data_IF_637808029336
#
_entry.id   IF_637808029336
#
_cell.length_a   1.000
_cell.length_b   1.000
_cell.length_c   1.000
_cell.angle_alpha   90.00
_cell.angle_beta   90.00
_cell.angle_gamma   90.00
#
_symmetry.space_group_name_H-M   'P 1'
#
loop_
_entity.id
_entity.type
_entity.pdbx_description
1 polymer ?
#
# COMPACT_ATOMS: atom_id res chain seq x y z
N UNK A 1 11.75 -42.43 10.22
CA UNK A 1 10.94 -41.36 10.90
C UNK A 1 10.88 -40.45 9.44
N UNK A 2 10.16 -39.80 8.51
CA UNK A 2 10.07 -38.62 7.44
C UNK A 2 10.25 -37.53 7.91
N UNK A 3 11.18 -37.17 7.08
CA UNK A 3 11.58 -36.26 6.51
C UNK A 3 10.82 -35.09 5.74
N UNK A 4 9.80 -34.19 6.70
CA UNK A 4 8.84 -33.59 5.82
C UNK A 4 9.13 -32.28 5.42
N UNK A 5 9.28 -31.77 4.48
CA UNK A 5 8.86 -30.39 3.81
C UNK A 5 10.03 -29.58 4.68
N UNK A 6 10.56 -28.69 3.32
CA UNK A 6 10.22 -28.19 2.12
C UNK A 6 11.34 -27.36 1.57
N UNK A 7 11.58 -26.96 0.54
CA UNK A 7 12.43 -25.90 0.05
C UNK A 7 12.38 -24.43 0.39
N UNK A 8 13.46 -23.74 0.29
CA UNK A 8 14.14 -22.60 0.70
C UNK A 8 12.52 -21.45 1.08
N UNK A 9 12.47 -21.34 2.72
CA UNK A 9 11.82 -20.50 3.56
C UNK A 9 12.70 -19.49 3.12
N UNK A 10 12.70 -18.50 1.90
CA UNK A 10 13.31 -16.96 1.59
C UNK A 10 12.56 -16.56 2.77
N UNK A 11 13.08 -15.94 4.10
CA UNK A 11 12.83 -15.11 4.56
C UNK A 11 12.78 -13.22 3.93
N UNK A 12 11.73 -13.38 3.83
CA UNK A 12 10.85 -12.24 3.74
C UNK A 12 11.35 -11.05 4.82
N UNK A 13 11.79 -10.54 4.25
CA UNK A 13 12.51 -9.18 5.57
C UNK A 13 10.84 -8.32 5.86
N UNK A 14 11.03 -8.95 7.29
CA UNK A 14 9.65 -8.16 8.06
C UNK A 14 9.50 -6.91 7.83
N UNK A 15 10.63 -5.99 7.42
CA UNK A 15 10.41 -4.41 7.15
C UNK A 15 11.19 -4.41 5.47
N UNK A 16 10.36 -4.27 4.89
CA UNK A 16 11.17 -3.98 3.23
C UNK A 16 12.25 -4.36 2.49
N UNK A 17 13.71 -3.84 3.06
CA UNK A 17 14.86 -3.74 2.77
C UNK A 17 15.56 -4.50 3.58
N UNK A 18 16.57 -5.31 2.82
CA UNK A 18 17.44 -6.08 3.17
C UNK A 18 18.90 -5.87 4.09
N UNK A 19 19.79 -6.07 4.56
CA UNK A 19 20.67 -5.62 5.25
C UNK A 19 21.47 -4.93 4.08
N UNK A 20 21.78 -5.92 3.22
CA UNK A 20 22.84 -5.45 1.70
C UNK A 20 21.92 -4.30 1.49
N UNK A 21 20.53 -3.99 1.07
CA UNK A 21 20.05 -2.75 0.91
C UNK A 21 20.46 -1.55 2.00
N UNK A 22 20.42 -1.44 2.88
CA UNK A 22 20.16 -0.62 3.80
C UNK A 22 21.83 -0.01 3.88
N UNK A 23 22.82 -0.65 3.37
CA UNK A 23 24.26 -0.76 3.07
C UNK A 23 24.63 -0.02 2.15
N UNK A 24 23.72 -0.38 0.97
CA UNK A 24 23.66 0.19 -0.27
C UNK A 24 23.25 1.71 -0.64
N UNK A 25 22.65 1.98 0.20
CA UNK A 25 21.64 3.33 0.29
C UNK A 25 22.37 3.66 0.92
N UNK A 26 23.26 3.72 2.37
CA UNK A 26 24.01 4.60 2.93
C UNK A 26 25.58 4.60 2.77
N UNK A 27 26.25 4.00 1.84
CA UNK A 27 26.94 3.93 0.72
C UNK A 27 26.45 4.73 -0.32
N UNK A 28 25.90 4.50 -0.94
CA UNK A 28 25.32 5.26 -1.81
C UNK A 28 25.11 7.01 -1.72
N UNK A 29 24.50 7.43 -0.80
CA UNK A 29 24.48 8.66 0.04
C UNK A 29 25.90 9.30 0.08
N UNK A 30 26.81 8.26 0.89
CA UNK A 30 27.94 8.81 1.25
C UNK A 30 29.17 9.26 -0.48
N UNK A 31 28.89 8.16 -1.46
CA UNK A 31 29.09 8.29 -2.36
C UNK A 31 28.52 9.63 -3.45
N UNK A 32 27.24 9.35 -3.07
CA UNK A 32 26.86 10.83 -3.75
C UNK A 32 27.70 12.27 -3.09
N UNK A 33 27.67 12.33 -1.94
CA UNK A 33 28.13 13.79 -1.55
C UNK A 33 29.46 13.82 -1.70
N UNK A 34 30.58 12.60 -1.89
CA UNK A 34 31.94 12.75 -2.71
C UNK A 34 31.69 13.43 -3.96
N UNK A 35 30.81 12.51 -4.66
CA UNK A 35 30.61 12.92 -6.02
C UNK A 35 30.14 14.41 -6.59
N UNK A 36 29.48 14.90 -5.69
CA UNK A 36 29.00 16.33 -5.66
C UNK A 36 30.35 17.18 -5.07
N UNK A 37 30.68 16.73 -4.30
CA UNK A 37 31.86 17.50 -3.78
C UNK A 37 32.86 18.00 -4.74
N UNK A 38 33.49 16.52 -5.30
CA UNK A 38 34.46 16.93 -6.40
C UNK A 38 33.79 17.44 -7.88
N UNK A 39 32.90 17.15 -7.76
CA UNK A 39 31.63 17.96 -9.38
C UNK A 39 32.16 18.97 -9.23
N UNK A 40 31.69 19.81 -8.13
CA UNK A 40 31.82 21.19 -7.56
C UNK A 40 33.03 21.86 -7.85
N UNK A 41 33.99 21.24 -7.18
CA UNK A 41 35.37 21.49 -7.70
C UNK A 41 35.85 20.85 -9.18
N UNK A 42 35.74 21.08 -9.55
CA UNK A 42 35.77 20.47 -11.20
C UNK A 42 35.14 22.04 -11.76
N UNK A 43 34.05 22.61 -11.65
CA UNK A 43 33.74 23.69 -12.13
C UNK A 43 34.35 24.64 -11.05
N UNK A 44 35.43 24.71 -10.40
CA UNK A 44 36.03 25.90 -9.68
C UNK A 44 35.70 25.87 -8.28
N UNK A 45 34.85 25.74 -8.36
CA UNK A 45 34.14 25.90 -6.60
C UNK A 45 35.27 25.69 -5.55
N UNK A 46 35.85 26.98 -5.12
CA UNK A 46 36.65 26.93 -3.77
C UNK A 46 36.25 25.51 -2.84
N UNK A 47 36.81 24.42 -2.64
CA UNK A 47 36.59 23.56 -1.63
C UNK A 47 36.03 23.73 -0.16
N UNK A 48 36.28 25.05 0.47
CA UNK A 48 35.14 25.32 1.16
C UNK A 48 33.98 25.65 1.38
N UNK A 49 34.04 26.32 0.08
CA UNK A 49 32.39 26.29 -0.70
C UNK A 49 31.79 25.53 -0.92
N UNK A 50 32.36 24.46 -1.40
CA UNK A 50 31.76 23.16 -2.24
C UNK A 50 31.23 22.18 -0.82
N UNK A 51 32.10 22.32 0.16
CA UNK A 51 31.47 21.89 1.38
C UNK A 51 30.63 22.36 1.76
N UNK A 52 30.26 23.33 2.10
CA UNK A 52 28.91 24.13 2.37
C UNK A 52 27.52 23.56 1.75
N UNK A 53 27.69 23.77 0.70
CA UNK A 53 27.12 23.15 -0.85
C UNK A 53 26.50 21.92 -0.54
N UNK A 54 27.51 20.90 -0.40
CA UNK A 54 27.11 19.49 -0.38
C UNK A 54 26.13 19.42 0.91
N UNK A 55 27.01 19.77 1.90
CA UNK A 55 26.17 20.06 3.32
C UNK A 55 24.58 20.06 3.37
N UNK A 56 24.50 21.46 2.74
CA UNK A 56 23.08 22.06 2.65
C UNK A 56 22.16 20.87 1.82
N UNK A 57 22.50 20.78 0.56
CA UNK A 57 21.89 20.03 -0.18
C UNK A 57 21.09 18.27 0.78
N UNK A 58 22.42 17.65 1.12
CA UNK A 58 22.40 16.17 2.02
C UNK A 58 21.56 16.81 3.09
N UNK A 59 21.63 17.85 3.71
CA UNK A 59 20.55 18.21 5.10
C UNK A 59 19.26 18.47 4.34
N UNK A 60 18.94 19.19 3.30
CA UNK A 60 17.52 19.05 2.81
C UNK A 60 17.15 18.34 2.40
N UNK A 61 18.01 17.45 1.31
CA UNK A 61 17.35 16.20 0.92
C UNK A 61 17.22 15.01 1.59
N UNK A 62 17.50 14.94 3.19
CA UNK A 62 16.88 14.09 4.49
C UNK A 62 15.59 14.90 5.16
N UNK A 63 16.12 15.81 5.13
CA UNK A 63 14.79 16.65 5.89
C UNK A 63 13.34 16.75 4.86
N UNK A 64 13.48 16.93 3.26
CA UNK A 64 12.64 16.99 2.65
C UNK A 64 12.24 15.56 2.48
N UNK A 65 13.21 14.66 2.45
CA UNK A 65 12.67 13.22 2.18
C UNK A 65 11.99 12.81 3.05
N UNK A 66 12.58 12.97 4.39
CA UNK A 66 11.35 12.82 5.98
C UNK A 66 10.50 12.71 6.13
N UNK A 67 9.92 15.06 5.54
CA UNK A 67 8.40 14.96 5.80
C UNK A 67 7.81 14.63 4.46
N UNK A 68 8.26 14.17 3.44
CA UNK A 68 7.59 13.28 2.15
C UNK A 68 6.89 12.01 2.71
N UNK A 69 8.01 11.04 3.75
CA UNK A 69 7.60 10.32 4.10
C UNK A 69 6.05 10.09 4.83
N UNK A 70 5.64 11.48 5.66
CA UNK A 70 4.64 11.85 5.32
C UNK A 70 3.35 12.10 5.07
N UNK A 71 4.02 12.88 4.13
CA UNK A 71 2.49 13.47 2.68
C UNK A 71 2.25 11.70 1.76
N UNK A 72 3.71 10.26 2.02
CA UNK A 72 3.05 9.61 1.08
C UNK A 72 1.81 8.87 2.32
N UNK A 73 2.43 8.72 2.98
CA UNK A 73 1.62 8.12 4.44
C UNK A 73 0.40 8.25 4.35
N UNK A 74 0.08 9.45 3.99
CA UNK A 74 -1.20 10.90 4.26
C UNK A 74 -2.28 10.25 3.04
N UNK A 75 -1.40 10.33 1.62
CA UNK A 75 -1.78 9.85 0.37
C UNK A 75 -2.36 8.90 0.81
N UNK A 76 -1.49 7.66 0.90
CA UNK A 76 -2.05 6.15 0.72
C UNK A 76 -2.77 5.74 1.69
N UNK A 77 -3.38 6.37 2.63
CA UNK A 77 -4.35 6.13 3.39
C UNK A 77 -4.22 4.71 4.62
N UNK A 78 -2.80 4.56 4.64
CA UNK A 78 -2.52 3.48 5.63
C UNK A 78 -2.98 3.76 7.23
N UNK A 79 -4.09 4.02 7.46
CA UNK A 79 -5.04 4.13 8.30
C UNK A 79 -4.95 2.61 8.96
N UNK A 80 -3.83 2.62 10.11
CA UNK A 80 -3.98 1.24 10.35
C UNK A 80 -5.07 0.73 11.27
N UNK A 81 -6.60 1.37 11.43
CA UNK A 81 -7.38 1.34 12.02
C UNK A 81 -8.65 1.11 11.03
N UNK A 82 -8.31 1.38 9.79
CA UNK A 82 -9.37 1.17 8.66
C UNK A 82 -9.14 -0.26 8.26
N UNK A 83 -7.79 -0.86 7.87
CA UNK A 83 -7.17 -2.51 8.25
C UNK A 83 -7.95 -3.41 8.93
N UNK A 84 -7.84 -3.11 10.37
CA UNK A 84 -8.36 -3.98 11.28
C UNK A 84 -9.58 -4.02 11.41
N UNK A 85 -10.47 -2.79 10.90
CA UNK A 85 -11.99 -2.67 11.44
C UNK A 85 -12.29 -3.89 10.28
N UNK A 86 -12.08 -3.40 8.92
CA UNK A 86 -12.37 -4.15 7.71
C UNK A 86 -12.25 -6.01 8.25
N UNK A 87 -10.89 -6.08 8.57
CA UNK A 87 -10.77 -7.77 8.91
C UNK A 87 -11.35 -8.54 10.22
N UNK A 88 -11.68 -7.29 10.71
CA UNK A 88 -12.46 -8.01 11.83
C UNK A 88 -14.08 -8.34 11.68
N UNK A 89 -14.42 -7.26 11.06
CA UNK A 89 -15.73 -7.77 10.17
C UNK A 89 -16.01 -8.55 8.97
N UNK A 90 -14.60 -8.95 8.61
CA UNK A 90 -15.05 -9.88 7.60
C UNK A 90 -14.69 -11.66 8.49
N UNK A 91 -13.88 -11.69 9.61
CA UNK A 91 -13.83 -12.66 10.22
C UNK A 91 -14.82 -12.97 10.84
N UNK A 92 -16.01 -12.02 11.26
CA UNK A 92 -16.53 -12.03 11.79
C UNK A 92 -18.34 -12.63 11.08
N UNK A 93 -18.12 -12.11 9.40
CA UNK A 93 -19.27 -12.10 8.85
C UNK A 93 -18.78 -13.95 8.64
N UNK A 94 -17.71 -14.59 8.44
CA UNK A 94 -17.41 -15.48 7.83
C UNK A 94 -17.89 -16.80 9.03
N UNK A 95 -17.73 -16.23 10.51
CA UNK A 95 -17.92 -17.44 11.49
C UNK A 95 -19.59 -17.10 11.60
N UNK A 96 -20.34 -16.02 11.20
CA UNK A 96 -22.28 -16.14 11.14
C UNK A 96 -22.59 -17.01 9.63
N UNK A 97 -21.75 -17.05 8.90
CA UNK A 97 -21.90 -18.15 8.05
C UNK A 97 -21.36 -19.62 8.00
N UNK A 98 -20.53 -19.71 8.77
CA UNK A 98 -20.47 -20.90 9.35
C UNK A 98 -21.16 -21.63 10.46
N UNK A 99 -21.83 -20.74 11.10
CA UNK A 99 -23.11 -21.29 12.26
C UNK A 99 -24.12 -21.35 11.74
N UNK A 100 -24.30 -20.64 10.68
CA UNK A 100 -26.01 -20.42 10.14
C UNK A 100 -25.82 -22.11 9.45
N UNK A 101 -27.16 -23.01 9.96
CA UNK A 101 -27.83 -24.29 9.52
C UNK A 101 -27.95 -24.26 7.86
N UNK A 102 -27.12 -25.09 6.89
CA UNK A 102 -27.27 -24.51 5.91
C UNK A 102 -28.70 -24.41 4.72
N UNK A 103 -29.27 -24.85 5.45
CA UNK A 103 -31.15 -24.99 5.33
C UNK A 103 -31.57 -23.38 5.10
N UNK A 104 -30.56 -22.28 6.26
CA UNK A 104 -31.00 -20.90 5.87
C UNK A 104 -30.37 -20.12 5.04
N UNK A 105 -29.04 -20.70 4.84
CA UNK A 105 -28.15 -19.76 3.45
C UNK A 105 -28.48 -20.51 2.39
N UNK A 106 -29.64 -21.12 1.99
CA UNK A 106 -29.91 -21.28 0.61
C UNK A 106 -31.26 -20.59 0.75
N UNK A 107 -32.27 -20.37 1.71
CA UNK A 107 -33.54 -19.54 1.40
C UNK A 107 -32.61 -17.75 1.78
N UNK A 108 -31.56 -17.59 2.13
CA UNK A 108 -31.35 -16.43 2.46
C UNK A 108 -30.38 -15.88 0.86
N UNK A 109 -29.94 -16.90 0.16
CA UNK A 109 -29.35 -16.90 -1.33
C UNK A 109 -30.72 -16.53 -1.94
N UNK A 110 -31.57 -17.43 -2.02
CA UNK A 110 -32.68 -17.54 -2.54
C UNK A 110 -33.95 -15.86 -2.31
N UNK A 111 -33.57 -15.24 -1.00
CA UNK A 111 -34.67 -14.22 -0.96
C UNK A 111 -33.27 -12.92 -1.82
N UNK A 112 -32.01 -12.61 -1.74
CA UNK A 112 -31.40 -11.93 -2.06
C UNK A 112 -31.62 -11.95 -3.49
N UNK A 113 -31.58 -13.01 -4.34
CA UNK A 113 -31.66 -13.52 -5.08
C UNK A 113 -32.95 -12.71 -6.32
N UNK A 114 -33.96 -13.32 -5.46
CA UNK A 114 -35.25 -12.57 -6.02
C UNK A 114 -35.56 -10.98 -5.85
N UNK A 115 -34.88 -10.54 -4.36
CA UNK A 115 -34.72 -9.14 -4.43
C UNK A 115 -34.13 -8.19 -5.51
N UNK A 116 -32.70 -8.50 -6.02
CA UNK A 116 -32.03 -8.11 -6.43
C UNK A 116 -32.95 -8.35 -8.39
N UNK A 117 -33.34 -9.59 -8.69
CA UNK A 117 -33.87 -9.39 -9.76
C UNK A 117 -35.34 -8.89 -9.74
N UNK A 118 -36.26 -8.15 -9.18
CA UNK A 118 -37.04 -7.70 -9.03
C UNK A 118 -37.17 -5.97 -8.94
N UNK A 119 -35.77 -6.14 -7.94
CA UNK A 119 -34.68 -4.32 -8.51
C UNK A 119 -34.29 -4.05 -10.29
N UNK A 120 -33.53 -5.13 -10.50
CA UNK A 120 -33.89 -5.02 -11.98
C UNK A 120 -34.76 -4.46 -12.82
N UNK A 121 -35.93 -5.60 -12.61
CA UNK A 121 -37.40 -5.20 -13.39
C UNK A 121 -38.04 -4.30 -13.17
N UNK A 122 -37.95 -3.44 -12.19
CA UNK A 122 -38.23 -2.07 -11.28
C UNK A 122 -37.17 -1.58 -12.75
N UNK A 123 -36.38 -0.74 -12.27
CA UNK A 123 -35.40 -0.35 -12.82
C UNK A 123 -35.71 0.11 -15.03
N UNK A 124 -35.48 -1.94 -15.69
CA UNK A 124 -36.22 -1.52 -17.05
C UNK A 124 -37.33 -1.11 -17.25
N UNK A 125 -38.53 -1.64 -16.08
CA UNK A 125 -39.77 -0.84 -16.18
C UNK A 125 -39.79 0.57 -15.86
N UNK A 126 -38.84 1.33 -15.32
CA UNK A 126 -38.96 2.74 -14.96
C UNK A 126 -38.10 3.00 -16.51
N UNK A 127 -37.22 2.30 -16.56
CA UNK A 127 -36.29 2.76 -17.96
C UNK A 127 -37.61 2.88 -19.42
N UNK A 128 -38.16 2.01 -19.27
CA UNK A 128 -39.20 2.01 -20.56
C UNK A 128 -40.23 2.89 -20.56
N UNK A 129 -40.79 3.35 -19.44
CA UNK A 129 -41.70 4.56 -19.11
C UNK A 129 -40.86 5.61 -19.10
N UNK A 130 -39.42 5.87 -19.48
CA UNK A 130 -39.05 7.38 -19.49
C UNK A 130 -38.80 7.46 -20.65
N UNK A 131 -38.44 6.18 -21.79
CA UNK A 131 -38.57 6.54 -23.58
C UNK A 131 -40.00 6.69 -24.02
N UNK A 132 -40.94 6.57 -23.26
CA UNK A 132 -42.22 6.81 -23.93
C UNK A 132 -42.93 7.73 -23.69
N UNK A 133 -42.42 8.70 -22.96
CA UNK A 133 -42.40 9.99 -22.71
C UNK A 133 -41.97 11.29 -22.99
N UNK A 134 -40.73 10.62 -23.95
CA UNK A 134 -40.05 11.55 -24.95
C UNK A 134 -40.44 12.00 -26.37
#
# INVERSE_FOLDING_TARGET
>A
MSNGAGPGTQDKPEFGYTRKDIILIGGGLIGFGFAMYYGLQAGGVDPLVAGNYVQLFVFLGICLGYISTYFIRVANKDMTYVKQLKDYENAVMAKRLEEMPETEKERLAAEVAAERAAAEERKTRAQDVLEDQG
#
